data_IF_627311487104
#
_entry.id   IF_627311487104
#
_cell.length_a   1.000
_cell.length_b   1.000
_cell.length_c   1.000
_cell.angle_alpha   90.00
_cell.angle_beta   90.00
_cell.angle_gamma   90.00
#
_symmetry.space_group_name_H-M   'P 1'
#
loop_
_entity.id
_entity.type
_entity.pdbx_description
1 polymer ?
#
# COMPACT_ATOMS: atom_id res chain seq x y z
N UNK A 1 -0.57 34.00 -36.74
CA UNK A 1 0.43 32.66 -35.67
C UNK A 1 -0.76 31.66 -36.31
N UNK A 2 -2.27 31.33 -36.02
CA UNK A 2 -2.94 30.28 -36.56
C UNK A 2 -2.98 29.71 -37.93
N UNK A 3 -3.34 30.65 -38.38
CA UNK A 3 -3.37 30.69 -39.99
C UNK A 3 -1.94 30.18 -40.89
N UNK A 4 -0.89 30.44 -40.31
CA UNK A 4 0.33 29.81 -40.71
C UNK A 4 0.29 28.33 -40.29
N UNK A 5 0.53 27.81 -38.95
CA UNK A 5 0.17 26.77 -38.46
C UNK A 5 -0.64 25.66 -39.06
N UNK A 6 -2.07 26.52 -39.23
CA UNK A 6 -3.41 25.46 -40.02
C UNK A 6 -2.54 25.11 -41.27
N UNK A 7 -1.88 26.10 -42.22
CA UNK A 7 -1.33 25.60 -43.54
C UNK A 7 0.10 24.72 -43.01
N UNK A 8 0.65 24.96 -41.80
CA UNK A 8 1.95 24.13 -41.69
C UNK A 8 1.88 22.37 -41.38
N UNK A 9 0.58 22.32 -40.80
CA UNK A 9 -0.39 21.24 -40.04
C UNK A 9 -0.78 20.09 -41.28
N UNK A 10 -1.47 21.34 -42.59
CA UNK A 10 -2.27 20.41 -43.34
C UNK A 10 -0.95 19.70 -44.27
N UNK A 11 0.23 20.75 -44.45
CA UNK A 11 1.39 20.27 -45.06
C UNK A 11 1.66 19.28 -45.01
N UNK A 12 1.96 19.17 -43.49
CA UNK A 12 3.09 17.67 -42.93
C UNK A 12 1.98 16.62 -42.23
N UNK A 13 0.53 16.55 -42.59
CA UNK A 13 -0.22 15.95 -41.81
C UNK A 13 -0.36 14.82 -41.68
N UNK A 14 0.51 14.12 -42.51
CA UNK A 14 1.21 12.61 -42.17
C UNK A 14 2.51 12.46 -40.69
N UNK A 15 2.96 13.42 -41.21
CA UNK A 15 4.16 13.62 -40.09
C UNK A 15 3.50 13.91 -38.77
N UNK A 16 2.67 14.78 -38.79
CA UNK A 16 2.29 15.50 -37.30
C UNK A 16 1.45 14.50 -36.93
N UNK A 17 1.13 13.10 -37.52
CA UNK A 17 -0.28 12.36 -36.96
C UNK A 17 0.62 11.39 -36.61
N UNK A 18 1.64 11.11 -37.37
CA UNK A 18 2.50 9.47 -36.42
C UNK A 18 3.16 9.93 -35.73
N UNK A 19 4.40 11.36 -35.97
CA UNK A 19 4.84 11.16 -34.14
C UNK A 19 3.93 11.85 -33.11
N UNK A 20 2.85 12.96 -33.22
CA UNK A 20 1.91 12.35 -32.02
C UNK A 20 1.30 11.41 -31.70
N UNK A 21 0.77 10.13 -32.74
CA UNK A 21 0.27 9.49 -32.01
C UNK A 21 1.45 8.09 -31.63
N UNK A 22 2.57 8.01 -32.25
CA UNK A 22 4.08 7.13 -32.04
C UNK A 22 4.12 8.13 -30.29
N UNK A 23 4.31 8.91 -29.89
CA UNK A 23 4.32 9.90 -28.60
C UNK A 23 3.34 9.52 -27.61
N UNK A 24 2.00 9.96 -27.79
CA UNK A 24 1.01 9.49 -26.95
C UNK A 24 0.81 7.66 -26.80
N UNK A 25 1.26 7.00 -27.95
CA UNK A 25 1.27 5.71 -27.38
C UNK A 25 2.41 5.07 -26.82
N UNK A 26 3.77 5.75 -26.97
CA UNK A 26 4.68 5.58 -26.48
C UNK A 26 4.77 6.39 -24.73
N UNK A 27 4.08 7.20 -24.14
CA UNK A 27 3.72 7.65 -23.07
C UNK A 27 2.78 6.82 -22.25
N UNK A 28 1.52 6.18 -23.46
CA UNK A 28 0.70 5.60 -22.42
C UNK A 28 1.42 3.94 -21.86
N UNK A 29 2.35 3.69 -22.67
CA UNK A 29 3.12 2.63 -22.21
C UNK A 29 3.94 2.98 -21.46
N UNK A 30 4.82 3.81 -21.59
CA UNK A 30 5.86 4.39 -20.12
C UNK A 30 5.09 4.55 -19.05
N UNK A 31 3.73 5.23 -19.68
CA UNK A 31 2.95 4.95 -18.54
C UNK A 31 2.00 4.34 -17.69
N UNK A 32 1.68 3.06 -17.89
CA UNK A 32 1.50 2.08 -17.63
C UNK A 32 1.77 1.54 -16.48
N UNK A 33 2.79 2.06 -15.76
CA UNK A 33 3.72 1.53 -14.52
C UNK A 33 3.16 2.31 -13.62
N UNK A 34 2.27 3.41 -14.21
CA UNK A 34 2.21 5.13 -13.25
C UNK A 34 1.53 4.71 -11.55
N UNK A 35 0.47 3.61 -11.57
CA UNK A 35 0.26 3.05 -10.58
C UNK A 35 1.56 2.79 -9.39
N UNK A 36 2.20 1.80 -9.40
CA UNK A 36 3.03 1.68 -8.59
C UNK A 36 4.09 2.60 -8.32
N UNK A 37 3.87 3.67 -8.78
CA UNK A 37 4.66 4.96 -8.46
C UNK A 37 4.22 6.37 -7.85
N UNK A 38 2.89 5.89 -7.40
CA UNK A 38 1.64 6.84 -6.71
C UNK A 38 2.02 6.40 -5.16
N UNK A 39 1.67 7.81 -4.75
CA UNK A 39 1.72 7.91 -3.11
C UNK A 39 0.27 8.09 -2.69
N UNK A 40 -0.07 7.58 -1.37
CA UNK A 40 -0.86 8.15 -0.27
C UNK A 40 -0.70 8.83 0.77
N UNK A 41 0.15 9.43 0.69
CA UNK A 41 0.53 10.57 1.34
C UNK A 41 0.45 12.15 0.75
N UNK A 42 0.33 12.80 1.70
CA UNK A 42 0.35 14.71 1.20
C UNK A 42 -0.92 14.80 1.55
N UNK A 43 -1.85 14.67 2.66
CA UNK A 43 -2.63 15.37 3.34
C UNK A 43 -2.32 16.77 4.65
N UNK A 44 -1.10 16.54 4.96
CA UNK A 44 -0.53 17.06 5.78
C UNK A 44 0.40 17.87 5.61
N UNK A 45 0.33 19.05 6.16
CA UNK A 45 0.82 19.90 6.14
C UNK A 45 3.10 20.10 6.84
N UNK A 46 3.76 19.59 5.55
CA UNK A 46 4.90 19.19 5.71
C UNK A 46 6.13 19.94 7.04
N UNK A 47 5.55 20.76 6.92
CA UNK A 47 6.44 21.96 8.00
C UNK A 47 6.17 22.07 8.95
N UNK A 48 4.26 21.50 9.54
CA UNK A 48 3.91 21.55 10.63
C UNK A 48 4.35 21.19 12.10
N UNK A 49 4.09 21.44 12.98
CA UNK A 49 4.74 20.77 14.19
C UNK A 49 4.36 19.51 14.61
N UNK A 50 3.36 19.44 14.36
CA UNK A 50 2.96 17.70 14.50
C UNK A 50 3.52 16.90 13.50
N UNK A 51 3.56 17.33 12.56
CA UNK A 51 4.26 16.43 10.90
C UNK A 51 5.82 15.79 11.69
N UNK A 52 7.18 17.21 11.95
CA UNK A 52 8.11 17.06 13.09
C UNK A 52 7.87 16.16 14.03
N UNK A 53 6.75 16.31 14.97
CA UNK A 53 6.38 15.88 16.14
C UNK A 53 6.48 14.41 16.19
N UNK A 54 5.81 13.67 14.99
CA UNK A 54 5.48 12.34 14.52
C UNK A 54 6.95 11.70 13.78
N UNK A 55 7.29 13.19 12.92
CA UNK A 55 9.26 12.38 12.68
C UNK A 55 10.16 11.86 13.44
N UNK A 56 9.92 12.93 14.63
CA UNK A 56 11.03 12.51 15.89
C UNK A 56 10.56 11.18 16.17
N UNK A 57 9.07 10.93 16.77
CA UNK A 57 8.99 10.30 17.53
C UNK A 57 8.91 8.60 16.96
N UNK A 58 8.90 8.68 15.63
CA UNK A 58 9.01 7.67 14.74
C UNK A 58 10.59 6.89 14.73
N UNK A 59 11.71 8.23 14.68
CA UNK A 59 13.14 7.93 14.84
C UNK A 59 13.32 7.57 15.96
N UNK A 60 12.50 7.83 16.87
CA UNK A 60 13.22 7.44 18.37
C UNK A 60 12.58 5.96 18.83
N UNK A 61 12.01 5.94 18.74
CA UNK A 61 11.02 5.05 19.13
C UNK A 61 10.91 4.08 18.34
N UNK A 62 10.66 4.25 16.82
CA UNK A 62 10.47 3.12 16.01
C UNK A 62 9.15 3.64 15.60
N UNK A 63 8.72 3.21 14.25
CA UNK A 63 7.14 3.61 13.87
C UNK A 63 6.25 2.77 13.99
N UNK A 64 5.36 3.11 14.98
CA UNK A 64 4.06 1.86 15.51
C UNK A 64 3.62 0.73 14.41
N UNK A 65 3.41 -0.15 14.77
CA UNK A 65 3.11 -1.43 13.47
C UNK A 65 1.87 -2.16 13.80
N UNK A 66 1.73 -1.74 15.15
CA UNK A 66 0.62 -2.31 15.84
C UNK A 66 -1.11 -2.64 15.08
N UNK A 67 -1.35 -1.27 14.40
CA UNK A 67 -2.09 -0.86 13.62
C UNK A 67 -2.18 -0.91 12.45
N UNK A 68 -1.28 -1.77 11.30
CA UNK A 68 -1.54 -2.27 10.17
C UNK A 68 -1.97 -3.60 9.68
N UNK A 69 -2.56 -4.20 10.37
CA UNK A 69 -3.58 -4.84 10.01
C UNK A 69 -4.40 -5.92 11.33
N UNK A 70 -5.17 -5.49 11.24
CA UNK A 70 -6.05 -6.13 12.94
C UNK A 70 -7.10 -7.26 12.18
N UNK A 71 -6.47 -8.33 12.65
CA UNK A 71 -7.58 -9.75 12.21
C UNK A 71 -8.76 -10.35 13.71
N UNK A 72 -10.37 -10.19 13.14
CA UNK A 72 -10.94 -10.32 14.56
C UNK A 72 -11.08 -11.94 14.09
N UNK A 73 -11.44 -12.85 15.35
CA UNK A 73 -11.63 -14.67 15.21
C UNK A 73 -12.59 -14.69 16.00
N UNK A 74 -13.49 -15.20 15.08
CA UNK A 74 -14.76 -15.73 15.99
C UNK A 74 -15.00 -17.38 16.33
N UNK A 75 -15.18 -17.64 17.24
CA UNK A 75 -15.28 -19.36 17.28
C UNK A 75 -16.55 -19.43 16.68
N UNK A 76 -16.66 -20.89 16.46
CA UNK A 76 -17.66 -21.46 15.84
C UNK A 76 -19.09 -21.17 16.78
N UNK A 77 -20.40 -21.95 16.27
CA UNK A 77 -21.07 -22.00 17.25
C UNK A 77 -21.02 -23.13 17.71
N UNK A 78 -21.63 -22.88 19.00
CA UNK A 78 -21.36 -23.38 20.21
C UNK A 78 -19.85 -24.09 21.08
N UNK A 79 -19.28 -23.30 20.55
CA UNK A 79 -17.68 -23.25 20.67
C UNK A 79 -17.25 -21.72 20.95
N UNK A 80 -16.10 -21.72 22.15
CA UNK A 80 -15.53 -20.26 22.55
C UNK A 80 -14.24 -20.31 22.12
N UNK A 81 -13.55 -18.56 22.38
CA UNK A 81 -12.17 -18.62 22.18
C UNK A 81 -11.22 -19.28 22.69
N UNK A 82 -11.41 -19.73 23.71
CA UNK A 82 -10.86 -20.98 24.78
C UNK A 82 -10.57 -21.95 24.37
N UNK A 83 -11.08 -22.97 23.40
CA UNK A 83 -11.30 -23.88 23.00
C UNK A 83 -9.89 -24.54 21.97
N UNK A 84 -9.15 -24.92 23.04
CA UNK A 84 -7.59 -25.83 22.58
C UNK A 84 -7.36 -26.08 21.16
N UNK A 85 -8.68 -26.72 20.64
CA UNK A 85 -8.48 -26.74 18.99
C UNK A 85 -8.66 -25.73 18.14
N UNK A 86 -9.32 -24.78 18.45
CA UNK A 86 -9.66 -23.55 17.74
C UNK A 86 -8.62 -22.40 18.36
N UNK A 87 -8.11 -22.42 19.14
CA UNK A 87 -7.19 -21.76 19.46
C UNK A 87 -5.98 -22.25 18.54
N UNK A 88 -5.46 -23.58 18.49
CA UNK A 88 -4.21 -24.39 17.43
C UNK A 88 -4.32 -23.69 16.17
N UNK A 89 -5.39 -23.84 15.71
CA UNK A 89 -6.26 -23.82 13.97
C UNK A 89 -5.59 -22.17 13.55
N UNK A 90 -5.72 -21.25 14.90
CA UNK A 90 -5.31 -20.08 14.84
C UNK A 90 -3.85 -19.84 14.51
N UNK A 91 -3.24 -20.43 15.59
CA UNK A 91 -1.49 -20.15 15.44
C UNK A 91 -1.11 -21.03 14.37
N UNK A 92 -2.08 -21.93 13.91
CA UNK A 92 -1.04 -22.26 12.84
C UNK A 92 -1.08 -21.59 11.59
N UNK A 93 -2.29 -21.22 11.33
CA UNK A 93 -2.92 -20.37 10.54
C UNK A 93 -1.67 -19.02 10.04
N UNK A 94 -1.50 -18.51 11.16
CA UNK A 94 -0.61 -17.09 11.86
C UNK A 94 0.71 -17.84 11.05
N UNK A 95 1.30 -18.48 11.69
CA UNK A 95 2.56 -19.43 11.70
C UNK A 95 3.23 -19.79 10.13
N UNK A 96 2.29 -20.48 9.59
CA UNK A 96 2.14 -20.75 7.74
C UNK A 96 2.00 -19.02 7.12
N UNK A 97 1.29 -18.16 7.51
CA UNK A 97 1.32 -17.01 6.77
C UNK A 97 2.87 -16.59 7.32
N UNK A 98 3.22 -16.42 8.36
CA UNK A 98 4.36 -15.78 8.31
C UNK A 98 5.48 -16.31 8.08
N UNK A 99 5.64 -17.58 7.62
CA UNK A 99 6.66 -18.71 7.01
C UNK A 99 6.39 -18.34 5.71
N UNK A 100 5.42 -18.13 4.74
CA UNK A 100 4.90 -17.90 3.69
C UNK A 100 5.15 -16.47 3.31
N UNK A 101 5.41 -15.93 4.05
CA UNK A 101 5.53 -13.48 4.01
C UNK A 101 6.88 -13.36 4.80
N UNK A 102 7.83 -13.93 5.08
CA UNK A 102 8.47 -13.51 6.30
C UNK A 102 9.26 -11.96 5.50
N UNK A 103 8.89 -11.53 4.12
CA UNK A 103 9.72 -10.37 4.00
C UNK A 103 8.25 -9.30 3.93
N UNK A 104 7.40 -9.94 4.14
CA UNK A 104 6.06 -8.66 4.27
C UNK A 104 5.39 -8.67 5.92
N UNK A 105 5.35 -9.87 6.92
CA UNK A 105 5.05 -9.70 7.82
C UNK A 105 5.94 -10.20 9.21
N UNK A 106 6.09 -8.81 9.16
CA UNK A 106 7.21 -8.74 11.11
C UNK A 106 6.88 -9.59 11.71
N UNK A 107 5.85 -9.61 12.24
CA UNK A 107 5.60 -10.48 13.61
C UNK A 107 3.65 -9.99 13.02
N UNK A 108 2.75 -11.65 13.92
CA UNK A 108 1.73 -11.36 14.48
C UNK A 108 1.55 -11.25 16.46
N UNK A 109 1.07 -10.99 16.75
CA UNK A 109 0.91 -10.44 17.78
C UNK A 109 -0.98 -10.27 18.72
N UNK A 110 -1.22 -10.91 19.47
CA UNK A 110 -2.50 -10.57 20.00
C UNK A 110 -2.80 -12.19 21.72
N UNK A 111 -4.28 -12.54 21.61
CA UNK A 111 -4.65 -12.59 22.72
C UNK A 111 -4.14 -14.02 22.19
N UNK A 112 -4.27 -14.88 21.31
CA UNK A 112 -3.77 -16.13 21.19
C UNK A 112 -2.22 -16.28 21.20
N UNK A 113 -1.75 -15.32 21.02
CA UNK A 113 -0.13 -16.16 21.08
C UNK A 113 0.71 -15.24 22.44
N UNK A 114 -0.32 -14.28 22.93
CA UNK A 114 0.44 -13.54 23.80
C UNK A 114 -0.63 -13.38 25.23
N UNK A 115 -0.93 -14.27 25.69
CA UNK A 115 -2.49 -13.71 26.44
C UNK A 115 -2.22 -12.44 27.69
N UNK A 116 -0.86 -12.76 27.94
CA UNK A 116 -0.36 -11.46 28.99
C UNK A 116 -0.32 -10.13 28.67
N UNK A 117 -0.71 -9.93 27.04
CA UNK A 117 -0.45 -9.07 26.90
C UNK A 117 -1.38 -7.81 26.34
N UNK A 118 -2.88 -8.91 26.54
CA UNK A 118 -4.00 -7.91 26.59
C UNK A 118 -4.90 -8.16 28.06
N UNK A 119 -3.79 -8.23 29.28
CA UNK A 119 -4.65 -8.27 30.88
C UNK A 119 -4.18 -6.75 31.41
#
# INVERSE_FOLDING_TARGET
MFAWWGRTVYRYRFIVIAVMVALCLGGGIYGASLGKHVTQSGFYDEGSQSVHASLLADAAYGRDTSGHIIAIYTAPDGKTVDDPAFQKKILDNLAAAEKAHPDKILRSIGYFKSPELLS
#
